data_IF_397129470846
#
_entry.id   IF_397129470846
#
_cell.length_a   1.000
_cell.length_b   1.000
_cell.length_c   1.000
_cell.angle_alpha   90.00
_cell.angle_beta   90.00
_cell.angle_gamma   90.00
#
_symmetry.space_group_name_H-M   'P 1'
#
loop_
_entity.id
_entity.type
_entity.pdbx_description
1 polymer ?
#
# COMPACT_ATOMS: atom_id res chain seq x y z
N UNK A 1 26.32 1.96 35.16
CA UNK A 1 25.02 1.37 34.27
C UNK A 1 24.70 2.76 33.53
N UNK A 2 24.15 2.92 32.53
CA UNK A 2 23.88 3.91 31.63
C UNK A 2 23.55 4.54 32.62
N UNK A 3 22.84 6.06 32.04
CA UNK A 3 22.62 7.62 32.48
C UNK A 3 20.80 7.66 32.30
N UNK A 4 20.22 7.74 33.58
CA UNK A 4 18.88 7.88 33.44
C UNK A 4 18.31 8.54 32.10
N UNK A 5 18.90 9.41 31.78
CA UNK A 5 18.56 10.67 30.76
C UNK A 5 18.32 9.19 29.16
N UNK A 6 19.77 8.52 28.92
CA UNK A 6 20.05 7.23 27.73
C UNK A 6 18.64 6.80 27.97
N UNK A 7 18.28 6.02 29.08
CA UNK A 7 16.96 5.29 29.09
C UNK A 7 15.54 5.88 28.63
N UNK A 8 15.14 7.27 29.14
CA UNK A 8 14.16 7.41 28.45
C UNK A 8 13.81 7.85 26.67
N UNK A 9 15.10 7.80 26.34
CA UNK A 9 15.34 8.08 24.93
C UNK A 9 15.50 6.79 24.27
N UNK A 10 15.63 5.53 24.94
CA UNK A 10 15.34 4.34 24.17
C UNK A 10 14.05 3.82 24.53
N UNK A 11 13.57 4.11 25.91
CA UNK A 11 11.92 3.54 25.98
C UNK A 11 11.07 4.40 25.09
N UNK A 12 11.04 6.12 25.02
CA UNK A 12 10.34 6.32 24.08
C UNK A 12 10.43 5.59 22.55
N UNK A 13 11.34 5.57 22.58
CA UNK A 13 11.63 4.77 20.66
C UNK A 13 10.70 3.23 20.78
N UNK A 14 11.14 2.03 21.79
CA UNK A 14 10.67 1.26 22.14
C UNK A 14 9.21 1.54 22.25
N UNK A 15 8.45 2.60 22.37
CA UNK A 15 7.21 2.44 22.48
C UNK A 15 6.58 3.17 21.98
N UNK A 16 6.93 3.38 20.60
CA UNK A 16 6.46 3.10 19.04
C UNK A 16 5.34 2.25 19.00
N UNK A 17 4.87 2.64 17.78
CA UNK A 17 3.78 1.82 17.53
C UNK A 17 4.17 0.77 16.24
N UNK A 18 4.13 -0.56 16.98
CA UNK A 18 4.72 -1.65 15.86
C UNK A 18 3.66 -1.87 14.50
N UNK A 19 4.07 -1.38 13.48
CA UNK A 19 3.41 -1.39 12.31
C UNK A 19 4.10 -2.59 11.52
N UNK A 20 4.52 -3.75 11.89
CA UNK A 20 5.06 -4.96 11.49
C UNK A 20 3.66 -5.83 11.87
N UNK A 21 3.49 -5.63 13.20
CA UNK A 21 2.64 -6.76 13.56
C UNK A 21 0.99 -6.13 13.37
N UNK A 22 1.10 -4.91 13.44
CA UNK A 22 -0.76 -4.49 12.70
C UNK A 22 -0.63 -4.90 10.99
N UNK A 23 0.26 -4.51 10.06
CA UNK A 23 0.08 -4.85 8.94
C UNK A 23 -0.31 -5.90 8.77
N UNK A 24 0.52 -7.34 9.38
CA UNK A 24 0.54 -8.72 9.38
C UNK A 24 -1.06 -8.81 9.75
N UNK A 25 -1.86 -8.18 10.61
CA UNK A 25 -2.95 -8.64 11.50
C UNK A 25 -3.99 -8.21 9.97
N UNK A 26 -3.95 -7.20 9.28
CA UNK A 26 -4.69 -6.28 8.98
C UNK A 26 -4.99 -7.10 7.49
N UNK A 27 -3.91 -7.18 7.02
CA UNK A 27 -3.76 -8.47 5.58
C UNK A 27 -4.26 -9.62 5.95
N UNK A 28 -4.00 -10.37 6.82
CA UNK A 28 -4.77 -11.59 7.54
C UNK A 28 -6.55 -11.59 6.99
N UNK A 29 -6.86 -10.48 8.03
CA UNK A 29 -7.87 -9.70 7.63
C UNK A 29 -8.29 -9.66 6.01
N UNK A 30 -7.98 -9.11 5.69
CA UNK A 30 -7.69 -8.84 3.82
C UNK A 30 -8.30 -10.25 3.09
N UNK A 31 -6.87 -11.25 3.38
CA UNK A 31 -6.92 -12.15 3.01
C UNK A 31 -8.06 -12.97 3.73
N UNK A 32 -8.56 -12.62 4.52
CA UNK A 32 -9.88 -13.79 4.41
C UNK A 32 -11.28 -13.44 3.68
N UNK A 33 -11.36 -11.82 3.65
CA UNK A 33 -11.83 -11.17 2.86
C UNK A 33 -11.98 -11.67 1.33
N UNK A 34 -11.26 -11.81 1.02
CA UNK A 34 -11.12 -11.42 -0.48
C UNK A 34 -11.07 -13.32 -0.83
N UNK A 35 -10.31 -14.40 0.13
CA UNK A 35 -10.59 -15.69 -0.16
C UNK A 35 -12.42 -16.50 0.25
N UNK A 36 -12.75 -15.32 0.82
CA UNK A 36 -14.50 -15.39 0.99
C UNK A 36 -15.06 -15.12 -0.48
N UNK A 37 -14.35 -14.01 -0.87
CA UNK A 37 -14.81 -13.42 -2.40
C UNK A 37 -14.78 -14.38 -3.47
N UNK A 38 -13.66 -14.80 -3.33
CA UNK A 38 -12.83 -16.05 -4.61
C UNK A 38 -12.74 -17.59 -3.83
N UNK A 39 -14.04 -18.20 -3.84
CA UNK A 39 -13.97 -19.59 -3.07
C UNK A 39 -13.15 -20.80 -3.48
N UNK A 40 -12.91 -20.35 -5.04
CA UNK A 40 -12.49 -21.00 -6.29
C UNK A 40 -10.74 -20.55 -6.68
N UNK A 41 -10.45 -19.31 -6.12
CA UNK A 41 -9.33 -19.48 -6.67
C UNK A 41 -8.17 -19.96 -5.11
N UNK A 42 -7.03 -20.56 -5.61
CA UNK A 42 -6.33 -21.04 -4.54
C UNK A 42 -5.30 -20.55 -4.06
N UNK A 43 -4.18 -19.55 -4.66
CA UNK A 43 -3.59 -18.63 -4.22
C UNK A 43 -3.94 -17.32 -3.86
N UNK A 44 -3.35 -16.31 -2.62
CA UNK A 44 -3.26 -15.24 -2.14
C UNK A 44 -2.95 -14.25 -3.85
N UNK A 45 -2.29 -14.55 -4.68
CA UNK A 45 -1.60 -13.61 -6.12
C UNK A 45 -3.10 -13.69 -7.24
N UNK A 46 -3.56 -15.16 -7.15
CA UNK A 46 -4.62 -15.19 -7.98
C UNK A 46 -5.77 -14.72 -7.60
N UNK A 47 -5.76 -14.37 -6.15
CA UNK A 47 -7.24 -13.77 -5.33
C UNK A 47 -6.66 -12.03 -5.54
N UNK A 48 -5.70 -11.67 -5.56
CA UNK A 48 -5.14 -9.62 -5.24
C UNK A 48 -5.24 -10.11 -6.83
N UNK A 49 -4.95 -10.59 -7.94
CA UNK A 49 -5.28 -10.58 -9.22
C UNK A 49 -6.69 -10.21 -9.95
N UNK A 50 -7.55 -11.29 -8.69
CA UNK A 50 -8.79 -11.20 -9.18
C UNK A 50 -9.78 -9.48 -8.51
N UNK A 51 -9.20 -9.56 -7.60
CA UNK A 51 -9.41 -7.86 -6.82
C UNK A 51 -9.19 -6.95 -7.76
N UNK A 52 -7.91 -6.56 -7.75
CA UNK A 52 -7.46 -4.99 -8.69
C UNK A 52 -8.10 -5.09 -10.19
N UNK A 53 -8.22 -6.58 -10.82
CA UNK A 53 -8.67 -6.44 -11.99
C UNK A 53 -10.33 -6.51 -12.20
N UNK A 54 -10.96 -6.94 -10.99
CA UNK A 54 -12.47 -6.27 -10.84
C UNK A 54 -12.91 -4.81 -11.01
N UNK A 55 -13.16 -4.26 -11.60
CA UNK A 55 -13.27 -2.51 -11.28
C UNK A 55 -15.01 -2.69 -11.56
N UNK A 56 -15.77 -3.13 -11.40
CA UNK A 56 -17.36 -2.96 -11.23
C UNK A 56 -17.64 -2.99 -10.01
N UNK A 57 -18.80 -2.63 -10.08
CA UNK A 57 -19.31 -2.47 -8.26
C UNK A 57 -19.64 -3.70 -7.79
N UNK A 58 -19.60 -4.91 -7.89
CA UNK A 58 -19.22 -5.89 -6.82
C UNK A 58 -18.30 -5.94 -6.24
N UNK A 59 -16.76 -5.41 -6.36
CA UNK A 59 -15.92 -4.98 -5.60
C UNK A 59 -15.93 -3.55 -5.10
N UNK A 60 -16.35 -4.42 -3.76
CA UNK A 60 -16.60 -3.19 -2.63
C UNK A 60 -15.04 -2.36 -2.69
N UNK A 61 -13.90 -3.18 -2.09
CA UNK A 61 -12.22 -2.67 -2.52
C UNK A 61 -12.46 -1.58 -3.19
N UNK A 62 -12.73 -1.45 -4.40
CA UNK A 62 -12.43 -0.64 -5.85
C UNK A 62 -13.29 0.20 -5.69
N UNK A 63 -14.82 0.19 -5.16
CA UNK A 63 -15.64 1.20 -4.82
C UNK A 63 -15.44 1.92 -3.70
N UNK A 64 -14.90 1.36 -2.95
CA UNK A 64 -14.39 1.78 -1.49
C UNK A 64 -13.17 3.16 -1.73
N UNK A 65 -12.47 2.23 -1.97
CA UNK A 65 -11.25 3.54 -2.79
C UNK A 65 -11.79 4.74 -3.86
N UNK A 66 -12.30 3.87 -4.66
CA UNK A 66 -12.93 5.09 -5.72
C UNK A 66 -13.81 6.37 -4.94
N UNK A 67 -14.70 5.50 -3.69
CA UNK A 67 -15.54 6.89 -3.39
C UNK A 67 -14.12 7.47 -2.23
N UNK A 68 -13.29 6.81 -1.58
CA UNK A 68 -12.58 7.69 -0.64
C UNK A 68 -11.79 8.87 -1.10
N UNK A 69 -11.31 8.34 -2.68
CA UNK A 69 -10.28 9.12 -3.52
C UNK A 69 -11.26 10.47 -4.10
N UNK A 70 -12.27 10.48 -4.36
CA UNK A 70 -13.07 11.60 -5.03
C UNK A 70 -14.16 12.24 -3.99
N UNK A 71 -14.33 11.69 -2.75
CA UNK A 71 -15.06 12.37 -2.00
C UNK A 71 -14.40 13.24 -1.30
N UNK A 72 -15.04 14.13 -0.34
CA UNK A 72 -14.28 14.69 0.80
C UNK A 72 -14.40 14.56 1.94
N UNK A 73 -13.84 14.97 2.92
CA UNK A 73 -13.93 13.98 4.58
C UNK A 73 -13.08 13.87 5.23
N UNK A 74 -12.77 13.40 6.68
CA UNK A 74 -11.82 12.79 7.42
C UNK A 74 -11.46 11.92 6.58
N UNK A 75 -12.31 10.84 6.18
CA UNK A 75 -11.26 9.11 5.83
C UNK A 75 -10.87 9.64 4.17
N UNK A 76 -11.49 10.50 3.51
CA UNK A 76 -10.43 11.17 2.14
C UNK A 76 -9.28 11.61 2.31
N UNK A 77 -9.19 12.28 3.50
CA UNK A 77 -7.89 13.29 3.94
C UNK A 77 -6.87 11.95 4.34
N UNK A 78 -7.87 10.92 5.28
CA UNK A 78 -7.00 10.13 5.66
C UNK A 78 -6.26 9.06 4.57
N UNK A 79 -7.01 8.62 3.97
CA UNK A 79 -6.92 7.80 2.72
C UNK A 79 -5.54 8.71 1.90
N UNK A 80 -5.98 10.09 1.56
CA UNK A 80 -4.78 10.68 0.82
C UNK A 80 -3.52 10.87 1.77
N UNK A 81 -3.64 11.26 2.51
CA UNK A 81 -1.99 11.21 3.49
C UNK A 81 -1.75 9.80 3.63
N UNK A 82 -1.97 8.63 3.70
CA UNK A 82 -1.60 7.47 3.92
C UNK A 82 -1.01 7.58 2.20
N UNK A 83 -1.58 7.63 1.40
CA UNK A 83 -0.78 7.25 -0.35
C UNK A 83 0.25 8.36 -0.01
N UNK A 84 0.10 9.32 0.29
CA UNK A 84 1.35 10.27 0.22
C UNK A 84 2.47 9.81 0.59
N UNK A 85 2.10 9.32 2.11
CA UNK A 85 3.19 9.27 2.91
C UNK A 85 3.88 7.67 1.56
N UNK A 86 3.01 6.51 1.34
CA UNK A 86 3.20 5.40 0.80
C UNK A 86 4.02 6.07 -0.50
N UNK A 87 3.55 6.43 -1.21
CA UNK A 87 4.28 6.53 -2.62
C UNK A 87 5.89 7.48 -1.61
N UNK A 88 5.36 8.62 -1.21
CA UNK A 88 7.11 9.20 -0.61
C UNK A 88 8.21 8.59 0.17
N UNK A 89 7.62 7.17 1.19
CA UNK A 89 8.19 6.62 2.01
C UNK A 89 9.22 5.05 0.63
N UNK A 90 8.01 4.53 -0.31
CA UNK A 90 8.81 3.93 -0.98
C UNK A 90 9.98 4.42 -1.85
N UNK A 91 9.78 6.19 -2.12
CA UNK A 91 10.68 6.68 -3.21
C UNK A 91 12.08 7.02 -2.10
N UNK A 92 12.07 6.43 -0.93
CA UNK A 92 13.08 7.09 0.19
C UNK A 92 13.95 5.87 0.21
N UNK A 93 13.88 4.87 -0.21
CA UNK A 93 14.12 3.26 -0.03
C UNK A 93 14.67 2.42 -1.69
N UNK A 94 15.21 1.56 -1.94
CA UNK A 94 15.29 0.41 -2.53
C UNK A 94 14.56 -0.90 -2.58
N UNK A 95 13.47 -0.69 -2.34
CA UNK A 95 12.68 -1.97 -2.44
C UNK A 95 12.50 -2.68 -3.95
N UNK A 96 12.82 -4.04 -3.90
CA UNK A 96 12.79 -4.96 -5.60
C UNK A 96 11.80 -6.00 -4.49
N UNK A 97 10.81 -7.00 -5.60
CA UNK A 97 10.50 -7.46 -5.19
C UNK A 97 11.37 -8.70 -5.24
N UNK A 98 10.82 -10.17 -4.34
CA UNK A 98 12.01 -11.49 -4.46
C UNK A 98 11.56 -12.20 -5.48
N UNK A 99 10.65 -11.98 -6.79
CA UNK A 99 9.94 -12.35 -7.63
C UNK A 99 10.63 -11.60 -8.92
N UNK A 100 11.17 -12.69 -9.99
CA UNK A 100 11.90 -12.70 -10.90
C UNK A 100 11.08 -11.82 -12.09
N UNK A 101 9.76 -12.06 -11.94
CA UNK A 101 8.56 -11.54 -12.59
C UNK A 101 8.44 -10.16 -12.53
N UNK A 102 9.08 -9.23 -11.68
CA UNK A 102 8.84 -7.99 -11.15
C UNK A 102 10.04 -7.15 -11.92
N UNK A 103 9.76 -6.33 -12.19
CA UNK A 103 11.24 -5.23 -12.61
C UNK A 103 11.02 -4.12 -11.97
N UNK A 104 12.20 -3.69 -11.58
CA UNK A 104 12.70 -2.44 -10.55
C UNK A 104 12.20 -2.18 -9.13
N UNK A 105 12.52 -0.99 -9.19
CA UNK A 105 12.00 -0.78 -7.94
C UNK A 105 10.34 -0.58 -7.35
N UNK A 106 10.42 -1.13 -6.56
CA UNK A 106 8.58 -1.08 -5.55
C UNK A 106 8.24 0.39 -5.37
N UNK A 107 7.77 1.06 -6.31
CA UNK A 107 7.51 2.84 -6.78
C UNK A 107 6.37 2.90 -7.18
N UNK A 108 5.90 4.23 -6.94
CA UNK A 108 4.29 4.76 -7.87
C UNK A 108 4.63 4.81 -9.37
N UNK A 109 6.02 5.57 -8.87
CA UNK A 109 6.53 5.50 -10.58
C UNK A 109 6.65 4.30 -11.57
N UNK A 110 6.65 3.01 -10.82
CA UNK A 110 7.29 1.86 -11.42
C UNK A 110 5.95 0.97 -10.93
N UNK A 111 4.62 0.98 -11.31
CA UNK A 111 3.60 0.44 -10.28
C UNK A 111 2.90 -0.80 -11.64
N UNK A 112 2.92 -1.95 -11.02
CA UNK A 112 2.39 -3.20 -12.31
C UNK A 112 1.05 -3.08 -12.14
N UNK A 113 0.75 -2.67 -13.28
CA UNK A 113 -1.25 -2.08 -13.29
C UNK A 113 -1.43 -3.57 -13.79
N UNK A 114 -1.00 -4.29 -14.73
CA UNK A 114 -1.06 -5.24 -15.63
C UNK A 114 -0.48 -6.77 -15.21
N UNK A 115 -0.16 -7.70 -14.54
CA UNK A 115 0.67 -8.77 -14.08
C UNK A 115 -0.14 -9.87 -15.98
N UNK A 116 -0.68 -10.07 -16.54
CA UNK A 116 -0.78 -10.08 -17.89
C UNK A 116 0.59 -10.25 -18.38
N UNK A 117 0.21 -9.07 -18.69
CA UNK A 117 0.91 -8.11 -20.36
C UNK A 117 2.38 -7.35 -19.66
N UNK A 118 2.41 -8.05 -17.92
CA UNK A 118 3.64 -7.25 -17.79
C UNK A 118 3.61 -5.78 -17.93
N UNK A 119 2.57 -4.50 -17.93
CA UNK A 119 2.16 -3.53 -17.98
C UNK A 119 2.88 -2.90 -16.52
N UNK A 120 3.83 -1.75 -16.75
CA UNK A 120 4.08 -0.83 -15.38
C UNK A 120 3.60 0.33 -16.16
N UNK A 121 3.04 0.96 -15.11
CA UNK A 121 2.26 2.58 -15.44
C UNK A 121 3.27 3.58 -14.36
N UNK A 122 3.57 4.66 -14.79
CA UNK A 122 3.90 5.86 -13.67
C UNK A 122 2.93 6.58 -13.16
N UNK A 123 2.50 6.21 -11.91
CA UNK A 123 1.06 6.90 -11.49
C UNK A 123 1.55 8.15 -10.43
N UNK A 124 2.70 8.78 -10.83
CA UNK A 124 3.36 10.01 -10.38
C UNK A 124 2.75 11.25 -11.37
N UNK A 125 2.52 12.21 -10.84
CA UNK A 125 2.28 13.73 -11.94
C UNK A 125 3.05 14.28 -11.71
N UNK A 126 3.48 15.64 -12.06
CA UNK A 126 4.17 16.50 -11.90
C UNK A 126 3.07 17.33 -12.02
N UNK A 127 3.35 18.72 -11.22
CA UNK A 127 2.59 19.62 -10.52
C UNK A 127 1.89 20.42 -11.83
N UNK A 128 2.81 20.49 -12.78
CA UNK A 128 1.75 21.19 -13.96
C UNK A 128 1.43 20.42 -15.20
N UNK A 129 0.93 18.90 -15.01
CA UNK A 129 0.55 17.96 -16.05
C UNK A 129 -0.97 18.46 -15.37
N UNK A 130 -1.93 17.94 -16.27
CA UNK A 130 -2.93 17.73 -16.21
C UNK A 130 -3.75 16.13 -16.12
N UNK A 131 -4.87 16.25 -15.67
CA UNK A 131 -5.08 15.42 -15.39
C UNK A 131 -4.37 14.20 -13.99
N UNK A 132 -4.71 15.24 -12.82
CA UNK A 132 -4.25 14.78 -11.40
C UNK A 132 -4.72 14.83 -10.30
N UNK A 133 -4.78 14.17 -9.29
CA UNK A 133 -5.21 14.31 -7.76
C UNK A 133 -4.03 14.56 -6.89
N UNK A 134 -3.92 15.46 -6.15
CA UNK A 134 -3.69 15.70 -4.73
C UNK A 134 -3.12 14.45 -3.76
N UNK A 135 -2.62 13.71 -3.38
CA UNK A 135 -2.33 13.18 -2.27
C UNK A 135 -1.58 13.87 -0.92
N UNK A 136 -0.93 14.78 -0.83
CA UNK A 136 -0.69 15.37 0.15
C UNK A 136 0.68 16.16 -0.71
N UNK A 137 1.57 16.26 -0.70
CA UNK A 137 3.14 16.21 -1.39
C UNK A 137 3.44 16.12 -2.57
N UNK A 138 2.99 15.21 -2.85
CA UNK A 138 3.00 14.14 -3.69
C UNK A 138 1.61 14.03 -5.09
N UNK A 139 1.58 14.31 -6.39
CA UNK A 139 0.54 14.27 -7.14
C UNK A 139 0.58 12.99 -7.81
N UNK A 140 -0.76 12.29 -7.73
CA UNK A 140 -0.62 11.01 -8.90
C UNK A 140 -1.19 11.40 -10.13
N UNK A 141 -1.76 10.43 -10.47
CA UNK A 141 -2.87 10.10 -12.00
C UNK A 141 -4.52 10.27 -11.28
N UNK A 142 -4.94 11.02 -11.98
CA UNK A 142 -6.28 10.85 -11.60
C UNK A 142 -7.08 9.79 -12.13
N UNK A 143 -6.55 8.90 -13.53
CA UNK A 143 -6.90 7.31 -13.39
C UNK A 143 -7.06 6.80 -11.95
N UNK A 144 -8.18 6.54 -11.66
CA UNK A 144 -8.30 6.09 -10.29
C UNK A 144 -8.29 4.53 -10.43
N UNK A 145 -8.52 3.48 -12.04
CA UNK A 145 -8.86 2.24 -11.40
C UNK A 145 -6.84 2.03 -12.15
N UNK A 146 -6.27 3.27 -12.89
CA UNK A 146 -4.91 2.39 -12.75
C UNK A 146 -4.06 2.69 -11.27
N UNK A 147 -4.40 3.73 -10.79
CA UNK A 147 -3.66 3.94 -9.14
C UNK A 147 -4.34 3.24 -8.33
N UNK A 148 -5.41 2.13 -8.25
CA UNK A 148 -6.21 1.41 -7.79
C UNK A 148 -5.14 0.33 -7.79
N UNK A 149 -5.05 -0.21 -9.22
CA UNK A 149 -4.54 -1.41 -9.39
C UNK A 149 -2.56 -1.29 -8.52
N UNK A 150 -2.26 -0.40 -9.01
CA UNK A 150 -0.69 -0.10 -8.73
C UNK A 150 -0.70 0.04 -7.35
N UNK A 151 -1.51 0.17 -6.54
CA UNK A 151 -1.80 0.51 -4.93
C UNK A 151 -1.92 -0.75 -4.27
N UNK A 152 -3.07 -1.87 -4.67
CA UNK A 152 -2.76 -3.06 -4.53
C UNK A 152 -2.06 -4.12 -4.75
N UNK A 153 -1.43 -3.59 -5.87
CA UNK A 153 -0.31 -4.45 -5.95
C UNK A 153 1.17 -4.06 -5.49
N UNK A 154 1.31 -2.88 -5.16
CA UNK A 154 2.54 -2.81 -4.29
C UNK A 154 1.96 -3.24 -3.19
N UNK A 155 0.94 -2.63 -1.99
CA UNK A 155 0.59 -3.49 -0.67
C UNK A 155 0.84 -4.51 -1.27
N UNK A 156 0.80 -5.89 -2.04
CA UNK A 156 1.01 -7.24 -1.94
C UNK A 156 2.14 -7.46 -2.34
N UNK A 157 3.50 -6.37 -3.06
CA UNK A 157 4.60 -6.74 -2.74
C UNK A 157 5.30 -6.64 -1.34
N UNK A 158 5.15 -5.18 -0.99
CA UNK A 158 5.69 -4.59 0.48
C UNK A 158 4.33 -6.29 1.62
N UNK A 159 3.79 -7.02 1.42
CA UNK A 159 3.51 -7.96 2.22
C UNK A 159 4.47 -9.06 2.35
N UNK A 160 4.58 -9.42 0.53
CA UNK A 160 5.32 -10.26 -0.34
C UNK A 160 6.70 -10.34 1.14
N UNK A 161 7.33 -9.34 0.54
CA UNK A 161 8.93 -9.21 1.44
C UNK A 161 8.55 -9.25 2.94
N UNK A 162 7.38 -9.09 3.69
CA UNK A 162 7.35 -9.00 5.22
C UNK A 162 7.51 -10.43 5.46
N UNK A 163 6.22 -10.90 4.75
CA UNK A 163 6.14 -12.66 5.09
C UNK A 163 7.35 -13.61 4.92
N UNK A 164 8.31 -12.92 3.53
CA UNK A 164 9.01 -13.97 3.24
C UNK A 164 10.78 -13.46 4.35
N UNK A 165 10.41 -12.33 5.14
CA UNK A 165 11.31 -11.96 5.95
C UNK A 165 12.70 -11.27 5.30
N UNK A 166 12.04 -10.48 4.10
CA UNK A 166 13.21 -9.60 3.53
C UNK A 166 13.08 -8.54 3.75
N UNK A 167 11.89 -7.77 4.73
CA UNK A 167 12.29 -6.30 5.20
C UNK A 167 13.09 -6.26 6.52
N UNK A 168 14.08 -6.05 6.75
CA UNK A 168 14.31 -5.43 8.03
C UNK A 168 13.36 -4.80 9.33
N UNK A 169 13.84 -4.40 9.99
CA UNK A 169 12.83 -3.65 10.86
C UNK A 169 13.85 -2.12 11.12
N UNK A 170 13.91 -1.35 9.78
CA UNK A 170 14.71 -0.59 9.83
C UNK A 170 13.67 0.21 10.12
N UNK A 171 13.97 2.18 9.80
CA UNK A 171 12.88 2.95 10.32
C UNK A 171 12.60 3.52 8.67
N UNK A 172 12.91 3.35 7.73
CA UNK A 172 12.72 3.76 6.85
C UNK A 172 11.83 2.27 6.40
N UNK A 173 11.95 1.20 6.51
CA UNK A 173 11.29 0.13 6.23
C UNK A 173 10.23 -0.48 7.14
N UNK A 174 9.98 0.51 8.33
CA UNK A 174 8.82 0.99 8.96
C UNK A 174 7.83 1.67 8.48
N UNK A 175 8.02 3.15 8.09
CA UNK A 175 7.23 3.93 7.52
C UNK A 175 7.05 3.52 6.06
N UNK A 176 7.37 2.63 5.50
CA UNK A 176 7.03 2.10 4.32
C UNK A 176 5.56 0.72 4.44
N UNK A 177 6.34 0.49 5.64
CA UNK A 177 4.85 -0.39 6.37
C UNK A 177 3.87 0.02 7.20
N UNK A 178 4.18 1.31 7.70
CA UNK A 178 3.21 1.94 8.46
C UNK A 178 2.17 2.55 7.35
N UNK A 179 2.44 3.27 6.11
CA UNK A 179 1.58 3.60 5.34
C UNK A 179 1.13 2.67 4.62
N UNK A 180 1.49 1.28 3.93
CA UNK A 180 0.86 0.26 3.33
C UNK A 180 -0.37 -0.03 4.52
N UNK A 181 0.47 -0.09 5.94
CA UNK A 181 -0.99 -0.59 7.00
C UNK A 181 -2.09 0.51 6.96
N UNK A 182 -1.99 2.08 6.95
CA UNK A 182 -2.87 2.70 6.87
C UNK A 182 -3.29 3.35 5.94
N UNK A 183 -2.90 3.18 4.37
CA UNK A 183 -3.45 2.43 3.41
C UNK A 183 -4.58 1.50 2.89
N UNK A 184 -4.07 0.33 3.22
CA UNK A 184 -5.66 -0.84 3.69
C UNK A 184 -6.31 -0.88 4.45
N UNK A 185 -5.59 -0.06 5.85
CA UNK A 185 -6.93 -0.38 7.41
C UNK A 185 -8.06 0.72 6.53
N UNK A 186 -7.59 2.04 5.78
CA UNK A 186 -9.13 3.08 5.20
C UNK A 186 -9.99 2.49 4.51
N UNK A 187 -9.22 1.28 3.61
CA UNK A 187 -10.40 0.32 2.83
C UNK A 187 -11.19 -0.70 3.66
N UNK A 188 -10.15 -1.26 4.35
CA UNK A 188 -10.95 -2.23 5.38
C UNK A 188 -11.63 -1.83 6.17
N UNK A 189 -11.70 -0.68 6.97
CA UNK A 189 -12.78 -0.13 7.74
C UNK A 189 -13.65 0.14 7.06
N UNK A 190 -14.19 0.45 5.85
CA UNK A 190 -15.55 0.11 5.21
C UNK A 190 -15.96 -0.51 4.47
N UNK A 191 -15.61 -1.95 4.85
CA UNK A 191 -16.02 -3.16 4.23
C UNK A 191 -17.12 -3.42 4.94
#
# INVERSE_FOLDING_TARGET
MPSPSNNTARWKELSEVDYFGLFVKNWLAFNSWYKGHHPNLQTDRDCVDAVKNTLDPRNSTFTIFRRLITSSGRDTASLLDSLDGFATSLNRITLTSDNAYYTGQLSFSNALTDRQNNIYEDLIRQPNQRDKIKLGVVWATDNIEALFKGVMELEYQVRCLLFHGRLEPTEENHQVIKYAYLTLRSIMNEL
#
